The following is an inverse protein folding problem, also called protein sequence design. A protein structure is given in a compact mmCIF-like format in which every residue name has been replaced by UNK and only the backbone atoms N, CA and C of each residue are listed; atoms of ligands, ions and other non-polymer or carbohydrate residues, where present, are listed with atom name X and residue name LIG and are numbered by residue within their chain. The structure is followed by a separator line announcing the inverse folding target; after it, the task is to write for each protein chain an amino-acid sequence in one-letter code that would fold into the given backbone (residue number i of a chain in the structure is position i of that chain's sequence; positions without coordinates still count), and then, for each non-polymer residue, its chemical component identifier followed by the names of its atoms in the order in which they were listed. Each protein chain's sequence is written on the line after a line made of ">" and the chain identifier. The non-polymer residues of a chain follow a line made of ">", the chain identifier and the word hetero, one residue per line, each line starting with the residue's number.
data_IF_765684931988
#
_entry.id   IF_765684931988
#
_cell.length_a   1.000
_cell.length_b   1.000
_cell.length_c   1.000
_cell.angle_alpha   90.00
_cell.angle_beta   90.00
_cell.angle_gamma   90.00
#
_symmetry.space_group_name_H-M   'P 1'
#
loop_
_entity.id
_entity.type
_entity.pdbx_description
1 polymer ?
#
# COMPACT_ATOMS: atom_id res chain seq x y z
N UNK A 1 17.54 14.76 -3.32
CA UNK A 1 16.58 13.88 -2.63
C UNK A 1 15.34 13.61 -2.79
N UNK A 2 14.32 13.23 -4.03
CA UNK A 2 12.97 13.69 -3.66
C UNK A 2 12.09 13.10 -2.79
N UNK A 3 10.99 13.55 -2.67
CA UNK A 3 9.75 13.07 -1.43
C UNK A 3 9.88 11.61 -1.41
N UNK A 4 9.64 10.68 -0.66
CA UNK A 4 9.07 9.18 -0.31
C UNK A 4 7.68 9.00 0.77
N UNK A 5 6.76 7.82 0.21
CA UNK A 5 6.12 7.83 0.70
C UNK A 5 6.41 5.89 1.18
N UNK A 6 5.61 5.63 2.58
CA UNK A 6 5.67 4.28 2.58
C UNK A 6 4.13 3.79 2.89
N UNK A 7 3.53 2.98 2.11
CA UNK A 7 2.49 2.41 1.95
C UNK A 7 3.24 1.04 2.86
N UNK A 8 1.86 0.32 3.98
CA UNK A 8 1.89 -0.38 4.55
C UNK A 8 0.36 -0.79 5.19
N UNK A 9 0.07 -1.94 5.30
CA UNK A 9 -0.35 -2.56 6.73
C UNK A 9 0.08 -3.74 7.27
N UNK A 10 -0.40 -4.05 8.25
CA UNK A 10 -0.48 -5.08 9.24
C UNK A 10 -1.71 -5.94 9.64
N UNK A 11 -1.29 -7.15 9.78
CA UNK A 11 -2.37 -7.92 10.43
C UNK A 11 -2.17 -8.51 11.46
N UNK A 12 -3.16 -9.22 12.38
CA UNK A 12 -2.84 -9.21 13.58
C UNK A 12 -1.87 -11.06 13.35
N UNK A 13 -1.83 -11.66 12.27
CA UNK A 13 -0.96 -12.99 12.26
C UNK A 13 0.73 -12.67 11.74
N UNK A 14 2.09 -13.36 12.73
CA UNK A 14 2.99 -13.15 12.29
C UNK A 14 3.18 -13.43 10.80
N UNK A 15 3.88 -11.91 9.92
CA UNK A 15 4.91 -12.33 9.07
C UNK A 15 3.28 -12.05 7.85
N UNK A 16 2.47 -11.34 8.19
CA UNK A 16 1.60 -11.26 7.18
C UNK A 16 0.58 -9.81 6.90
N UNK A 17 1.77 -8.93 7.43
CA UNK A 17 1.92 -7.41 7.10
C UNK A 17 2.83 -7.24 5.75
N UNK A 18 2.31 -6.26 4.63
CA UNK A 18 3.29 -5.64 3.48
C UNK A 18 3.60 -4.34 4.06
N UNK A 19 5.18 -3.73 3.05
CA UNK A 19 5.09 -2.39 2.88
C UNK A 19 5.51 -2.04 2.17
N UNK A 20 5.65 -1.29 0.96
CA UNK A 20 5.95 -0.69 -0.01
C UNK A 20 6.56 0.65 0.13
N UNK A 21 7.60 1.11 -0.24
CA UNK A 21 8.44 2.48 -0.58
C UNK A 21 8.25 3.12 -1.71
N UNK A 22 7.47 4.26 -2.16
CA UNK A 22 7.25 4.80 -3.69
C UNK A 22 8.19 6.32 -3.27
N UNK A 23 8.80 6.75 -4.39
CA UNK A 23 8.82 8.38 -4.52
C UNK A 23 7.73 9.00 -5.14
N UNK A 24 7.61 10.03 -4.64
CA UNK A 24 6.23 11.35 -5.64
C UNK A 24 6.27 11.04 -6.74
N UNK A 25 7.96 10.73 -7.89
CA UNK A 25 7.85 11.13 -8.82
C UNK A 25 7.01 9.25 -9.51
N UNK A 26 7.24 8.60 -8.84
CA UNK A 26 6.48 6.71 -9.05
C UNK A 26 5.03 7.01 -9.30
N UNK A 27 4.61 7.61 -7.78
CA UNK A 27 3.53 8.50 -7.97
C UNK A 27 2.32 9.25 -8.89
N UNK A 28 3.44 10.21 -9.55
CA UNK A 28 2.73 10.72 -10.53
C UNK A 28 2.53 12.11 -9.64
N UNK A 29 2.99 12.42 -8.57
CA UNK A 29 2.60 13.64 -7.38
C UNK A 29 3.71 15.13 -7.66
N UNK A 30 3.56 15.84 -7.81
CA UNK A 30 3.89 17.25 -8.22
C UNK A 30 4.58 17.23 -6.61
N UNK A 31 5.80 17.81 -6.26
CA UNK A 31 6.47 18.16 -5.37
C UNK A 31 6.30 19.17 -4.36
N UNK A 32 5.84 20.41 -5.92
CA UNK A 32 4.84 21.85 -5.27
C UNK A 32 3.34 21.80 -4.45
N UNK A 33 3.41 20.49 -4.80
CA UNK A 33 1.46 20.43 -4.39
C UNK A 33 1.43 20.89 -3.20
N UNK A 34 0.00 21.42 -2.94
CA UNK A 34 0.12 22.11 -1.23
C UNK A 34 -0.36 20.13 -0.65
N UNK A 35 -0.13 20.81 0.76
CA UNK A 35 -0.07 19.61 1.70
C UNK A 35 -1.45 18.78 1.59
N UNK A 36 -2.66 19.29 1.56
CA UNK A 36 -4.00 19.07 1.41
C UNK A 36 -4.00 18.45 0.27
N UNK A 37 -3.78 19.03 -0.92
CA UNK A 37 -4.22 18.54 -2.02
C UNK A 37 -2.95 16.72 -1.89
N UNK A 38 -2.12 16.90 -1.91
CA UNK A 38 -0.99 15.87 -1.43
C UNK A 38 -1.66 14.57 -0.59
N UNK A 39 -2.27 15.12 0.56
CA UNK A 39 -3.06 13.91 1.39
C UNK A 39 -4.16 13.32 0.27
N UNK A 40 -5.00 14.17 -0.32
CA UNK A 40 -6.54 13.87 -0.50
C UNK A 40 -5.63 12.51 -2.11
N UNK A 41 -4.64 12.77 -2.65
CA UNK A 41 -3.69 12.08 -3.55
C UNK A 41 -3.11 10.82 -3.48
N UNK A 42 -2.65 10.76 -2.02
CA UNK A 42 -2.32 9.74 -0.77
C UNK A 42 -3.24 8.73 -0.35
N UNK A 43 -4.53 9.46 0.11
CA UNK A 43 -5.36 8.93 0.34
C UNK A 43 -6.19 7.65 -0.92
N UNK A 44 -6.16 8.28 -1.79
CA UNK A 44 -6.59 7.85 -3.49
C UNK A 44 -5.70 6.64 -4.03
N UNK A 45 -4.63 6.70 -3.49
CA UNK A 45 -3.72 6.05 -4.13
C UNK A 45 -3.58 4.90 -3.49
N UNK A 46 -3.43 5.02 -1.93
CA UNK A 46 -3.49 4.15 -0.84
C UNK A 46 -4.71 3.43 -1.00
N UNK A 47 -5.70 3.75 -0.61
CA UNK A 47 -7.13 2.81 -1.19
C UNK A 47 -6.84 2.26 -2.54
N UNK A 48 -6.40 2.57 -3.75
CA UNK A 48 -6.56 1.58 -4.22
C UNK A 48 -5.41 0.48 -4.23
N UNK A 49 -4.06 0.69 -4.18
CA UNK A 49 -3.02 -0.11 -3.62
C UNK A 49 -3.86 -1.29 -2.52
N UNK A 50 -4.66 -0.29 -1.71
CA UNK A 50 -4.91 -1.88 -0.56
C UNK A 50 -6.41 -2.99 -1.48
N UNK A 51 -7.17 -2.22 -2.34
CA UNK A 51 -7.92 -2.92 -3.59
C UNK A 51 -7.27 -3.91 -4.22
N UNK A 52 -6.40 -3.66 -4.60
CA UNK A 52 -5.24 -4.13 -5.49
C UNK A 52 -4.91 -5.23 -4.90
N UNK A 53 -4.61 -5.69 -3.34
CA UNK A 53 -3.83 -6.53 -2.08
C UNK A 53 -4.71 -7.21 -2.03
N UNK A 54 -6.16 -6.86 -1.99
CA UNK A 54 -7.51 -7.75 -1.16
C UNK A 54 -7.74 -8.88 -2.27
N UNK A 55 -7.08 -9.48 -3.43
CA UNK A 55 -7.22 -10.67 -3.93
C UNK A 55 -7.59 -11.80 -3.49
N UNK A 56 -7.88 -12.36 -2.02
CA UNK A 56 -8.29 -13.06 -1.14
C UNK A 56 -8.35 -14.30 -1.66
N UNK A 57 -7.47 -15.22 -1.78
CA UNK A 57 -8.21 -16.51 -1.93
C UNK A 57 -7.83 -17.58 -1.12
N UNK A 58 -8.57 -18.21 -0.31
CA UNK A 58 -8.37 -19.43 0.70
C UNK A 58 -8.60 -21.05 0.05
N UNK A 59 -7.54 -21.51 0.88
CA UNK A 59 -7.65 -22.78 0.77
C UNK A 59 -7.29 -23.47 1.77
N UNK A 60 -7.90 -24.80 2.24
CA UNK A 60 -7.39 -25.71 3.63
C UNK A 60 -6.56 -26.99 2.95
N UNK A 61 -5.20 -26.97 3.40
CA UNK A 61 -4.37 -27.96 2.54
C UNK A 61 -4.58 -29.07 4.19
N UNK A 62 -5.39 -29.67 3.99
CA UNK A 62 -5.41 -31.34 5.22
C UNK A 62 -4.27 -31.81 4.36
N UNK A 63 -3.05 -32.31 5.21
CA UNK A 63 -2.15 -33.28 4.13
C UNK A 63 -3.06 -34.98 5.73
N UNK A 64 -3.82 -35.61 5.31
CA UNK A 64 -3.78 -37.10 5.61
C UNK A 64 -2.72 -37.83 5.28
N UNK A 65 -2.07 -38.06 6.93
CA UNK A 65 -0.57 -39.32 6.80
C UNK A 65 -1.14 -40.75 6.43
#
# INVERSE_FOLDING_TARGET
>A
MGKTVTFSFNTEYEGSGEAEIFTFEKLGIDENMDEKAVEKVLEKLFHAWVWNKFNISGGIVINED
#
